data_IF_882625886849
#
_entry.id   IF_882625886849
#
_cell.length_a   1.000
_cell.length_b   1.000
_cell.length_c   1.000
_cell.angle_alpha   90.00
_cell.angle_beta   90.00
_cell.angle_gamma   90.00
#
_symmetry.space_group_name_H-M   'P 1'
#
loop_
_entity.id
_entity.type
_entity.pdbx_description
1 polymer ?
#
# COMPACT_ATOMS: atom_id res chain seq x y z
N UNK A 1 -1.65 -5.40 20.87
CA UNK A 1 -1.57 -4.27 20.49
C UNK A 1 0.17 -5.00 20.08
N UNK A 2 0.36 -5.61 18.76
CA UNK A 2 1.80 -6.05 18.36
C UNK A 2 1.92 -6.19 16.82
N UNK A 3 0.63 -5.84 15.93
CA UNK A 3 1.48 -6.48 14.76
C UNK A 3 1.33 -4.64 14.31
N UNK A 4 1.33 -3.73 14.21
CA UNK A 4 1.57 -2.06 13.87
C UNK A 4 2.84 -1.87 13.69
N UNK A 5 3.71 -2.64 14.45
CA UNK A 5 5.57 -1.90 14.05
C UNK A 5 6.21 -2.98 13.45
N UNK A 6 5.23 -4.60 12.94
CA UNK A 6 6.31 -4.70 12.01
C UNK A 6 5.93 -4.66 10.53
N UNK A 7 4.91 -4.63 10.03
CA UNK A 7 4.48 -3.49 8.77
C UNK A 7 5.49 -2.54 8.55
N UNK A 8 5.52 -1.42 9.32
CA UNK A 8 5.96 -0.52 9.42
C UNK A 8 7.79 -0.48 9.25
N UNK A 9 8.59 -1.87 10.01
CA UNK A 9 9.74 -2.30 9.59
C UNK A 9 9.90 -2.13 8.69
N UNK A 10 9.04 -3.46 8.07
CA UNK A 10 9.22 -3.59 7.04
C UNK A 10 9.00 -3.42 5.66
N UNK A 11 8.72 -2.28 5.76
CA UNK A 11 8.26 -1.20 4.89
C UNK A 11 9.53 0.51 4.85
N UNK A 12 10.27 -0.15 5.73
CA UNK A 12 10.81 1.28 6.23
C UNK A 12 11.99 1.64 5.27
N UNK A 13 12.29 3.13 4.72
CA UNK A 13 12.98 3.04 3.63
C UNK A 13 12.38 3.40 2.42
N UNK A 14 10.94 3.25 2.44
CA UNK A 14 10.20 3.15 1.36
C UNK A 14 9.28 4.56 1.18
N UNK A 15 9.53 5.67 1.15
CA UNK A 15 9.20 6.85 0.76
C UNK A 15 7.63 7.12 0.59
N UNK A 16 7.88 5.96 -0.38
CA UNK A 16 6.10 6.68 -1.67
C UNK A 16 5.41 5.20 -0.99
N UNK A 17 5.46 4.54 0.53
CA UNK A 17 4.40 3.62 0.93
C UNK A 17 4.08 4.22 1.86
N UNK A 18 2.58 4.38 2.43
CA UNK A 18 1.89 4.42 3.35
C UNK A 18 1.05 3.29 4.16
N UNK A 19 1.93 2.23 5.17
CA UNK A 19 1.41 1.23 5.97
C UNK A 19 0.43 2.28 7.33
N UNK A 20 -0.61 1.08 7.24
CA UNK A 20 -1.71 1.25 8.58
C UNK A 20 -2.64 0.29 8.83
N UNK A 21 -1.45 -0.47 10.06
CA UNK A 21 -1.61 -1.83 10.78
C UNK A 21 -1.66 -3.18 9.68
N UNK A 22 -2.32 -3.81 8.77
CA UNK A 22 -2.26 -4.56 8.12
C UNK A 22 -2.31 -4.17 6.29
N UNK A 23 -2.68 -2.56 6.57
CA UNK A 23 -3.16 -2.21 4.99
C UNK A 23 -2.09 -1.70 4.68
N UNK A 24 -1.31 -1.24 3.63
CA UNK A 24 -0.73 -0.36 2.91
C UNK A 24 -0.62 0.17 1.44
N UNK A 25 -0.95 1.50 1.50
CA UNK A 25 -1.27 2.45 0.32
C UNK A 25 -0.07 2.42 -0.08
N UNK A 26 -0.36 2.31 -1.65
CA UNK A 26 1.26 2.96 -2.64
C UNK A 26 0.40 3.72 -3.95
N UNK A 27 0.67 5.18 -3.41
CA UNK A 27 0.39 6.11 -4.26
C UNK A 27 1.99 6.43 -5.76
N UNK A 28 1.46 6.75 -6.91
CA UNK A 28 2.29 6.45 -7.62
C UNK A 28 1.70 7.60 -9.22
N UNK A 29 2.50 8.23 -9.17
CA UNK A 29 2.05 9.51 -10.53
C UNK A 29 1.85 9.09 -12.06
N UNK A 30 2.52 7.87 -12.36
CA UNK A 30 2.21 7.22 -13.32
C UNK A 30 2.31 5.32 -13.08
N UNK A 31 1.54 4.72 -14.44
CA UNK A 31 1.45 3.14 -14.38
C UNK A 31 2.93 2.57 -14.02
N UNK A 32 3.72 2.94 -14.84
CA UNK A 32 5.29 2.74 -14.95
C UNK A 32 5.56 2.95 -13.65
N UNK A 33 5.43 3.91 -12.62
CA UNK A 33 6.18 3.93 -11.66
C UNK A 33 5.13 3.35 -10.52
N UNK A 34 4.20 3.07 -10.70
CA UNK A 34 3.58 2.23 -9.85
C UNK A 34 4.06 0.69 -9.86
N UNK A 35 3.94 0.02 -11.03
CA UNK A 35 4.91 -0.99 -11.32
C UNK A 35 5.41 -1.04 -10.22
N UNK A 36 6.74 0.20 -10.70
CA UNK A 36 7.82 -0.56 -10.42
C UNK A 36 7.82 0.18 -8.44
N UNK A 37 6.86 0.39 -7.95
CA UNK A 37 6.47 0.72 -6.32
C UNK A 37 5.73 -1.02 -5.91
N UNK A 38 5.12 -0.81 -6.63
CA UNK A 38 4.37 -2.39 -6.24
C UNK A 38 5.48 -3.64 -5.92
N UNK A 39 6.51 -3.48 -7.47
CA UNK A 39 7.20 -4.89 -7.23
C UNK A 39 8.25 -4.74 -5.93
N UNK A 40 8.85 -3.17 -5.86
CA UNK A 40 9.71 -2.75 -4.65
C UNK A 40 8.74 -3.68 -3.07
N UNK A 41 7.45 -3.08 -3.20
CA UNK A 41 6.86 -3.96 -2.05
C UNK A 41 6.72 -5.41 -2.09
N UNK A 42 6.43 -5.99 -3.30
CA UNK A 42 6.73 -7.21 -2.91
C UNK A 42 7.70 -8.07 -2.49
N UNK A 43 8.59 -7.37 -3.74
CA UNK A 43 10.01 -7.86 -2.82
C UNK A 43 10.31 -7.75 -1.29
N UNK A 44 10.17 -7.06 -0.90
CA UNK A 44 9.92 -6.60 0.61
C UNK A 44 9.57 -7.66 1.51
N UNK A 45 8.25 -7.69 1.17
CA UNK A 45 6.88 -8.88 1.88
C UNK A 45 7.94 -10.18 1.52
N UNK A 46 8.34 -10.48 0.57
CA UNK A 46 8.90 -11.51 0.11
C UNK A 46 10.18 -12.33 1.29
N UNK A 47 10.54 -10.81 1.66
CA UNK A 47 12.19 -10.61 2.27
C UNK A 47 11.79 -11.50 3.17
N UNK A 48 10.87 -10.65 4.45
CA UNK A 48 10.59 -11.18 5.51
C UNK A 48 9.23 -12.10 5.83
N UNK A 49 9.02 -12.65 4.61
CA UNK A 49 7.81 -13.85 4.61
C UNK A 49 6.69 -13.33 5.09
N UNK A 50 6.39 -11.89 4.65
CA UNK A 50 5.12 -11.95 4.51
C UNK A 50 4.23 -12.08 2.86
N UNK A 51 3.00 -12.57 3.29
CA UNK A 51 1.70 -13.13 2.69
C UNK A 51 0.79 -12.25 1.82
N UNK A 52 0.67 -11.69 0.81
CA UNK A 52 -0.71 -10.60 0.59
C UNK A 52 -1.54 -11.75 0.06
N UNK A 53 -2.95 -10.82 0.70
CA UNK A 53 -4.14 -11.72 0.25
C UNK A 53 -4.64 -10.91 -1.11
N UNK A 54 -3.99 -11.48 -2.30
CA UNK A 54 -4.50 -10.85 -3.29
C UNK A 54 -6.18 -10.57 -3.95
N UNK A 55 -6.92 -11.46 -3.36
CA UNK A 55 -8.26 -11.35 -3.07
C UNK A 55 -9.02 -10.27 -2.35
N UNK A 56 -8.20 -9.43 -1.28
CA UNK A 56 -8.70 -7.94 -1.01
C UNK A 56 -7.71 -7.03 -1.51
N UNK A 57 -6.89 -7.02 -2.15
CA UNK A 57 -5.54 -6.38 -3.11
C UNK A 57 -6.44 -5.47 -4.02
N UNK A 58 -6.07 -4.40 -4.34
CA UNK A 58 -6.92 -3.49 -5.27
C UNK A 58 -4.86 -3.16 -6.09
N UNK A 59 -5.25 -3.21 -6.82
CA UNK A 59 -3.42 -2.77 -7.99
C UNK A 59 -4.15 -2.28 -8.95
N UNK A 60 -2.92 -0.89 -9.19
CA UNK A 60 -3.63 -0.73 -10.57
C UNK A 60 -4.48 0.03 -10.94
N UNK A 61 -5.67 0.47 -9.48
CA UNK A 61 -6.81 1.23 -10.02
C UNK A 61 -6.33 3.14 -9.44
N UNK A 62 -7.42 3.84 -10.43
CA UNK A 62 -7.13 5.48 -10.21
C UNK A 62 -7.81 5.39 -9.12
N UNK A 63 -8.67 4.86 -8.35
CA UNK A 63 -9.52 5.23 -6.70
C UNK A 63 -8.75 4.24 -6.04
N UNK A 64 -8.89 4.21 -4.73
CA UNK A 64 -9.12 2.80 -3.98
C UNK A 64 -9.66 3.49 -2.63
N UNK A 65 -10.13 2.54 -2.00
CA UNK A 65 -10.86 3.17 -0.57
C UNK A 65 -9.78 2.17 0.47
N UNK A 66 -9.37 3.43 1.27
CA UNK A 66 -8.61 3.18 2.43
C UNK A 66 -8.72 3.93 3.89
N UNK A 67 -9.01 3.08 4.41
CA UNK A 67 -9.58 3.00 6.05
C UNK A 67 -10.18 4.45 6.17
N UNK A 68 -11.36 3.61 5.16
CA UNK A 68 -13.07 4.73 5.02
C UNK A 68 -12.77 6.09 4.57
N UNK A 69 -11.67 6.22 3.73
CA UNK A 69 -11.53 7.53 2.69
C UNK A 69 -11.41 6.89 1.31
N UNK A 70 -12.22 7.77 0.14
CA UNK A 70 -11.48 7.32 -0.94
C UNK A 70 -10.53 8.04 -1.13
N UNK A 71 -9.40 7.17 -1.78
CA UNK A 71 -8.49 7.96 -1.87
C UNK A 71 -8.60 8.08 -3.62
N UNK A 72 -8.12 9.21 -4.51
CA UNK A 72 -7.83 9.68 -5.99
C UNK A 72 -6.58 10.34 -6.20
N UNK A 73 -6.70 10.32 -7.45
CA UNK A 73 -5.45 11.10 -7.97
C UNK A 73 -6.19 12.86 -7.72
N UNK A 74 -6.97 13.23 -7.88
CA UNK A 74 -7.16 14.38 -7.36
C UNK A 74 -7.16 14.97 -6.00
N UNK A 75 -6.84 13.79 -4.98
CA UNK A 75 -7.17 13.83 -3.32
C UNK A 75 -7.89 12.69 -2.58
N UNK A 76 -8.06 12.71 -1.23
CA UNK A 76 -8.65 11.96 -0.32
C UNK A 76 -10.06 12.57 -0.04
N UNK A 77 -11.21 11.91 0.19
CA UNK A 77 -12.23 12.18 0.28
C UNK A 77 -12.88 11.07 1.20
N UNK A 78 -13.55 11.41 2.68
CA UNK A 78 -14.32 10.65 3.69
C UNK A 78 -15.18 9.76 2.84
N UNK A 79 -15.68 8.37 3.19
CA UNK A 79 -16.36 7.59 2.47
C UNK A 79 -18.16 8.13 3.29
N UNK A 80 -19.25 8.09 2.57
CA UNK A 80 -20.67 8.04 3.33
C UNK A 80 -20.60 7.21 4.81
#
# INVERSE_FOLDING_TARGET
MHHQRFITEVLRGLDFVFPYLDDVLIPSSSEEEHEKHVKLVFDRFQQYGLRINLAKSVLGADQVEYLGYLITSEGSRPLP
#
